data_IF_716711488757
#
_entry.id   IF_716711488757
#
_cell.length_a   1.000
_cell.length_b   1.000
_cell.length_c   1.000
_cell.angle_alpha   90.00
_cell.angle_beta   90.00
_cell.angle_gamma   90.00
#
_symmetry.space_group_name_H-M   'P 1'
#
loop_
_entity.id
_entity.type
_entity.pdbx_description
1 polymer ?
#
# COMPACT_ATOMS: atom_id res chain seq x y z
N UNK A 1 -24.39 19.24 7.72
CA UNK A 1 -23.43 18.50 6.51
C UNK A 1 -22.40 18.51 7.26
N UNK A 2 -21.21 17.41 7.31
CA UNK A 2 -19.99 17.61 7.24
C UNK A 2 -19.41 17.43 6.03
N UNK A 3 -18.38 17.88 5.87
CA UNK A 3 -17.91 17.58 3.95
C UNK A 3 -16.22 17.35 4.82
N UNK A 4 -15.34 16.47 4.71
CA UNK A 4 -14.07 16.48 5.31
C UNK A 4 -13.39 15.88 4.32
N UNK A 5 -12.19 16.38 3.96
CA UNK A 5 -11.36 16.36 2.95
C UNK A 5 -10.28 15.09 3.56
N UNK A 6 -10.28 14.18 1.98
CA UNK A 6 -9.24 12.95 2.33
C UNK A 6 -7.34 13.32 3.06
N UNK A 7 -7.13 15.06 2.57
CA UNK A 7 -5.54 15.16 3.42
C UNK A 7 -6.11 15.27 4.70
N UNK A 8 -7.10 15.57 5.14
CA UNK A 8 -7.43 16.03 7.06
C UNK A 8 -7.09 14.28 7.61
N UNK A 9 -8.35 13.42 6.63
CA UNK A 9 -7.82 12.22 7.19
C UNK A 9 -7.02 11.33 6.65
N UNK A 10 -6.39 11.67 5.95
CA UNK A 10 -4.44 11.44 5.71
C UNK A 10 -3.89 11.95 7.16
N UNK A 11 -3.53 13.04 7.26
CA UNK A 11 -3.67 13.54 8.47
C UNK A 11 -3.51 13.03 9.62
N UNK A 12 -4.87 13.08 10.07
CA UNK A 12 -5.36 12.75 11.72
C UNK A 12 -5.23 11.28 11.55
N UNK A 13 -4.67 10.37 10.79
CA UNK A 13 -4.39 9.15 10.81
C UNK A 13 -2.92 8.91 11.13
N UNK A 14 -2.51 9.61 10.33
CA UNK A 14 -0.53 9.84 10.84
C UNK A 14 -0.45 10.26 11.99
N UNK A 15 -1.05 11.42 12.55
CA UNK A 15 -1.00 12.05 13.96
C UNK A 15 -1.39 11.09 14.60
N UNK A 16 -2.41 9.74 14.81
CA UNK A 16 -2.73 9.15 15.70
C UNK A 16 -1.91 8.21 16.11
N UNK A 17 -1.28 7.71 14.24
CA UNK A 17 -0.20 6.08 14.10
C UNK A 17 1.07 6.66 14.98
N UNK A 18 1.67 8.00 14.91
CA UNK A 18 2.45 8.67 15.75
C UNK A 18 2.40 8.83 17.18
N UNK A 19 1.27 9.41 17.89
CA UNK A 19 1.45 9.06 19.27
C UNK A 19 0.91 7.97 19.60
N UNK A 20 0.43 6.91 19.10
CA UNK A 20 0.60 5.56 19.22
C UNK A 20 1.83 4.77 19.24
N UNK A 21 3.05 5.44 18.70
CA UNK A 21 4.12 4.58 18.80
C UNK A 21 4.55 3.54 17.56
N UNK A 22 3.53 3.62 16.90
CA UNK A 22 3.60 2.41 15.93
C UNK A 22 4.70 2.56 14.98
N UNK A 23 5.15 1.69 14.29
CA UNK A 23 6.14 1.22 13.49
C UNK A 23 5.62 1.88 11.86
N UNK A 24 6.02 2.76 11.27
CA UNK A 24 5.88 3.48 9.77
C UNK A 24 6.88 3.18 9.22
N UNK A 25 7.45 2.38 7.99
CA UNK A 25 8.39 3.22 7.87
C UNK A 25 8.64 3.87 6.11
N UNK A 26 8.54 5.25 6.17
CA UNK A 26 8.76 5.85 4.84
C UNK A 26 10.04 5.41 3.74
N UNK A 27 10.00 5.67 2.88
CA UNK A 27 10.70 5.55 1.54
C UNK A 27 11.30 3.86 1.51
N UNK A 28 10.43 3.08 2.06
CA UNK A 28 10.34 1.70 2.10
C UNK A 28 10.87 1.23 0.43
N UNK A 29 11.80 1.44 -0.28
CA UNK A 29 11.98 1.05 -1.60
C UNK A 29 12.23 -0.10 -2.10
N UNK A 30 11.91 -0.57 -3.61
CA UNK A 30 11.93 -2.02 -4.16
C UNK A 30 10.95 -3.48 -3.31
N UNK A 31 10.35 -2.95 -2.66
CA UNK A 31 8.92 -3.71 -1.62
C UNK A 31 8.97 -4.69 -2.14
N UNK A 32 9.14 -6.41 -2.09
CA UNK A 32 8.57 -7.63 -2.48
C UNK A 32 8.25 -8.74 -1.37
N UNK A 33 6.90 -9.02 -1.90
CA UNK A 33 6.33 -9.60 -1.18
C UNK A 33 6.72 -11.39 -1.33
N UNK A 34 6.80 -12.32 0.01
CA UNK A 34 7.44 -13.31 -0.33
C UNK A 34 6.82 -14.82 0.49
N UNK A 35 6.60 -15.80 -0.36
CA UNK A 35 6.07 -16.78 0.37
C UNK A 35 4.50 -16.53 1.21
N UNK A 36 3.40 -15.84 1.00
CA UNK A 36 2.17 -15.24 0.89
C UNK A 36 1.06 -16.37 0.78
N UNK A 37 1.27 -17.29 0.01
CA UNK A 37 0.49 -18.35 0.22
C UNK A 37 0.74 -19.62 0.52
N UNK A 38 1.78 -19.22 1.79
CA UNK A 38 2.42 -20.68 2.81
C UNK A 38 2.06 -19.74 3.79
N UNK A 39 3.22 -20.51 5.26
CA UNK A 39 3.11 -20.63 6.30
C UNK A 39 4.00 -20.09 7.22
N UNK A 40 4.62 -19.11 6.53
CA UNK A 40 5.72 -18.06 6.88
C UNK A 40 5.98 -16.69 5.70
N UNK A 41 5.06 -15.88 5.81
CA UNK A 41 5.29 -14.82 4.83
C UNK A 41 6.50 -13.92 5.35
N UNK A 42 6.65 -12.84 4.37
CA UNK A 42 7.55 -11.98 4.88
C UNK A 42 7.73 -11.24 3.70
N UNK A 43 8.19 -9.81 4.09
CA UNK A 43 8.47 -8.75 3.28
C UNK A 43 9.98 -8.33 3.11
N UNK A 44 10.75 -7.79 1.84
CA UNK A 44 11.69 -7.57 1.69
C UNK A 44 11.21 -5.89 1.96
N UNK A 45 12.40 -4.98 1.66
CA UNK A 45 12.37 -3.62 0.99
C UNK A 45 14.47 -3.06 1.13
N UNK A 46 14.00 -2.43 0.51
CA UNK A 46 15.44 -1.24 0.52
C UNK A 46 15.31 -0.14 1.35
N UNK A 47 16.18 0.38 2.22
CA UNK A 47 16.09 1.73 2.57
C UNK A 47 17.48 2.02 3.12
N UNK A 48 17.62 3.27 2.41
CA UNK A 48 19.06 3.88 2.47
C UNK A 48 19.90 3.11 1.92
N UNK A 49 19.91 2.13 0.88
CA UNK A 49 20.68 1.14 0.52
C UNK A 49 20.62 -0.49 1.41
N UNK A 50 19.78 -0.17 2.47
CA UNK A 50 20.44 -1.43 2.93
C UNK A 50 19.15 -2.04 2.74
N UNK A 51 19.31 -3.66 2.79
CA UNK A 51 18.20 -4.83 2.51
C UNK A 51 17.48 -4.84 3.64
N UNK A 52 16.15 -5.10 4.35
CA UNK A 52 15.83 -5.12 5.28
C UNK A 52 14.54 -6.30 4.86
N UNK A 53 14.42 -7.42 6.03
CA UNK A 53 13.29 -8.21 6.05
C UNK A 53 12.39 -8.06 7.19
N UNK A 54 10.93 -8.71 6.74
CA UNK A 54 10.12 -8.09 8.11
C UNK A 54 9.11 -9.74 7.78
N UNK A 55 9.95 -10.67 9.15
CA UNK A 55 9.06 -11.62 8.98
C UNK A 55 7.30 -11.36 9.48
N UNK A 56 6.37 -12.04 9.07
CA UNK A 56 4.47 -11.86 9.70
C UNK A 56 4.15 -12.81 8.94
N UNK A 57 2.96 -12.46 10.11
CA UNK A 57 1.79 -13.94 10.04
C UNK A 57 0.63 -13.14 8.44
N UNK A 58 0.79 -11.86 8.26
CA UNK A 58 -0.15 -11.54 7.08
C UNK A 58 -0.09 -10.39 6.41
N UNK A 59 0.11 -10.08 5.36
CA UNK A 59 0.19 -9.18 4.37
C UNK A 59 -1.05 -9.00 4.20
N UNK A 60 -0.88 -7.25 4.29
CA UNK A 60 -2.43 -6.37 3.86
C UNK A 60 -1.91 -5.49 2.58
N UNK A 61 -2.11 -5.96 1.25
CA UNK A 61 -2.03 -4.62 0.20
C UNK A 61 -2.64 -3.08 0.29
N UNK A 62 -2.11 -2.56 0.48
CA UNK A 62 -2.96 -1.06 1.04
C UNK A 62 -2.00 -0.15 -0.16
N UNK A 63 -1.51 -0.70 -1.34
CA UNK A 63 -0.10 0.14 -2.50
C UNK A 63 -1.22 0.82 -3.57
N UNK A 64 -2.32 0.64 -3.02
CA UNK A 64 -2.93 1.54 -4.50
C UNK A 64 -2.95 0.66 -5.60
N UNK A 65 -3.40 1.44 -6.77
CA UNK A 65 -3.91 0.55 -8.49
C UNK A 65 -2.36 0.06 -9.10
N UNK A 66 -1.13 0.92 -8.75
CA UNK A 66 0.40 0.42 -9.43
C UNK A 66 1.01 -0.32 -8.25
N UNK A 67 0.30 -0.63 -7.09
CA UNK A 67 0.65 -1.45 -5.86
C UNK A 67 1.48 -2.65 -6.61
N UNK A 68 2.73 -3.29 -5.72
CA UNK A 68 3.49 -4.51 -5.96
C UNK A 68 2.59 -5.26 -5.34
N UNK A 69 1.75 -5.71 -4.46
CA UNK A 69 0.83 -6.55 -3.66
C UNK A 69 -0.28 -7.32 -5.00
N UNK A 70 -1.02 -6.51 -5.36
CA UNK A 70 -1.94 -7.51 -6.73
C UNK A 70 -0.68 -7.98 -8.03
N UNK A 71 0.26 -7.42 -8.22
CA UNK A 71 1.20 -8.25 -9.20
C UNK A 71 1.85 -8.92 -8.45
N UNK A 72 2.00 -9.26 -6.88
CA UNK A 72 2.68 -10.85 -6.76
C UNK A 72 1.98 -12.04 -6.83
N UNK A 73 0.68 -11.46 -6.97
CA UNK A 73 -0.49 -12.32 -7.34
C UNK A 73 -0.64 -13.69 -8.04
N UNK A 74 -0.20 -14.87 -8.12
CA UNK A 74 -0.14 -16.03 -9.40
C UNK A 74 -1.14 -15.18 -10.49
N UNK A 75 -0.01 -15.18 -12.05
CA UNK A 75 -1.52 -15.10 -13.46
C UNK A 75 -2.33 -16.65 -13.39
N UNK A 76 -3.36 -16.53 -13.32
CA UNK A 76 -4.86 -17.36 -12.94
C UNK A 76 -5.22 -17.18 -11.80
N UNK A 77 -4.57 -16.93 -10.95
CA UNK A 77 -5.61 -16.92 -9.97
C UNK A 77 -5.86 -15.53 -8.96
N UNK A 78 -6.08 -14.22 -10.32
CA UNK A 78 -6.66 -12.96 -10.53
C UNK A 78 -8.02 -13.47 -11.62
N UNK A 79 -9.22 -12.82 -11.57
CA UNK A 79 -10.18 -12.61 -12.47
C UNK A 79 -10.08 -10.89 -12.69
N UNK A 80 -9.80 -10.51 -13.49
CA UNK A 80 -9.72 -8.45 -13.63
C UNK A 80 -11.13 -8.40 -14.35
N UNK A 81 -11.64 -7.57 -14.19
CA UNK A 81 -12.78 -6.72 -14.47
C UNK A 81 -12.56 -5.56 -15.13
N UNK A 82 -12.58 -4.68 -16.14
CA UNK A 82 -12.15 -3.15 -16.13
C UNK A 82 -13.14 -2.53 -17.03
N UNK A 83 -13.24 -1.02 -16.93
CA UNK A 83 -14.22 -0.27 -17.86
C UNK A 83 -13.28 0.94 -17.79
N UNK A 84 -12.99 1.38 -19.32
CA UNK A 84 -12.25 2.57 -19.48
C UNK A 84 -13.64 3.91 -19.84
N UNK A 85 -13.50 4.95 -19.26
CA UNK A 85 -14.49 5.88 -20.18
C UNK A 85 -13.68 6.89 -20.94
N UNK A 86 -14.12 7.06 -22.18
CA UNK A 86 -13.79 7.84 -23.10
C UNK A 86 -13.50 9.79 -22.81
N UNK A 87 -13.29 9.75 -21.36
CA UNK A 87 -13.26 10.63 -20.88
C UNK A 87 -12.69 11.09 -19.67
N UNK A 88 -12.56 12.37 -19.06
CA UNK A 88 -11.42 12.26 -17.47
C UNK A 88 -12.33 13.33 -16.63
N UNK A 89 -11.39 13.52 -15.70
CA UNK A 89 -12.21 15.04 -14.72
C UNK A 89 -11.11 16.29 -14.13
N UNK A 90 -11.51 17.05 -14.82
CA UNK A 90 -10.26 18.69 -14.06
C UNK A 90 -11.02 18.96 -13.12
N UNK A 91 -10.34 18.32 -12.12
CA UNK A 91 -10.31 19.38 -10.38
C UNK A 91 -9.57 20.14 -10.58
N UNK A 92 -10.00 21.78 -9.98
CA UNK A 92 -9.75 23.05 -9.74
C UNK A 92 -9.06 23.06 -8.44
N UNK A 93 -7.92 23.17 -7.53
CA UNK A 93 -7.67 23.67 -7.11
C UNK A 93 -7.31 25.12 -6.02
N UNK A 94 -8.23 25.84 -5.32
CA UNK A 94 -8.21 26.93 -5.16
C UNK A 94 -7.53 27.78 -3.95
#
# INVERSE_FOLDING_TARGET
>A
VTVYGQTEVTHDLMDKREAAGLVTVYEAANVALHDFDGASPFVTYCKDGVTHRIDCDFIAGCDGYHGVSRRSVPEGALRTFERQYPFGWLGVLA
#
